data_IF_519333411331
#
_entry.id   IF_519333411331
#
_cell.length_a   1.000
_cell.length_b   1.000
_cell.length_c   1.000
_cell.angle_alpha   90.00
_cell.angle_beta   90.00
_cell.angle_gamma   90.00
#
_symmetry.space_group_name_H-M   'P 1'
#
loop_
_entity.id
_entity.type
_entity.pdbx_description
1 polymer ?
#
# COMPACT_ATOMS: atom_id res chain seq x y z
N UNK A 1 6.50 3.81 -13.03
CA UNK A 1 7.57 4.07 -11.88
C UNK A 1 7.33 2.95 -11.02
N UNK A 2 8.08 2.55 -9.74
CA UNK A 2 8.95 1.80 -8.80
C UNK A 2 9.05 2.26 -7.28
N UNK A 3 8.76 1.78 -6.58
CA UNK A 3 9.28 2.00 -5.09
C UNK A 3 9.93 1.26 -4.67
N UNK A 4 11.12 1.36 -3.95
CA UNK A 4 12.01 0.33 -2.73
C UNK A 4 11.83 0.42 -1.67
N UNK A 5 11.23 -0.37 -0.69
CA UNK A 5 11.25 -0.45 0.85
C UNK A 5 12.47 -1.49 1.29
N UNK A 6 13.38 -0.93 1.97
CA UNK A 6 14.28 -1.78 2.53
C UNK A 6 13.91 -1.71 4.21
N UNK A 7 14.52 -3.13 3.83
CA UNK A 7 14.00 -3.66 5.08
C UNK A 7 15.78 -4.41 6.05
N UNK A 8 15.72 -4.59 7.07
CA UNK A 8 16.19 -5.74 8.12
C UNK A 8 15.59 -6.75 7.72
N UNK A 9 14.41 -6.88 6.78
CA UNK A 9 13.82 -8.42 7.48
C UNK A 9 12.79 -8.35 6.01
N UNK A 10 13.35 -8.58 4.91
CA UNK A 10 12.51 -8.18 3.53
C UNK A 10 11.38 -9.31 3.54
N UNK A 11 11.47 -10.74 3.87
CA UNK A 11 10.72 -11.60 3.96
C UNK A 11 9.82 -11.30 4.73
N UNK A 12 9.78 -10.93 5.84
CA UNK A 12 8.60 -10.17 6.55
C UNK A 12 7.56 -9.05 5.80
N UNK A 13 8.31 -8.32 5.35
CA UNK A 13 7.09 -7.47 4.44
C UNK A 13 6.91 -8.17 3.50
N UNK A 14 7.65 -8.68 2.44
CA UNK A 14 6.92 -9.44 1.53
C UNK A 14 5.36 -10.33 1.71
N UNK A 15 5.62 -11.03 3.06
CA UNK A 15 4.87 -12.05 3.75
C UNK A 15 3.44 -11.03 3.91
N UNK A 16 3.61 -9.85 4.49
CA UNK A 16 2.41 -9.24 5.05
C UNK A 16 1.75 -8.63 4.00
N UNK A 17 2.53 -7.93 2.41
CA UNK A 17 2.60 -6.99 1.60
C UNK A 17 1.01 -8.24 0.80
N UNK A 18 1.78 -9.61 0.52
CA UNK A 18 0.83 -10.42 -0.74
C UNK A 18 -0.27 -11.02 0.53
N UNK A 19 -0.10 -11.02 1.84
CA UNK A 19 -1.32 -11.37 2.57
C UNK A 19 -2.30 -9.90 2.19
N UNK A 20 -2.24 -8.49 2.80
CA UNK A 20 -3.41 -7.78 2.95
C UNK A 20 -3.47 -7.01 1.87
N UNK A 21 -2.79 -6.90 0.47
CA UNK A 21 -2.50 -6.70 -0.87
C UNK A 21 -1.68 -7.30 -1.96
N UNK A 22 -2.98 -8.52 -2.26
CA UNK A 22 -2.52 -9.76 -3.49
C UNK A 22 -2.12 -8.80 -4.59
N UNK A 23 -0.82 -8.88 -5.02
CA UNK A 23 -0.20 -8.41 -6.32
C UNK A 23 -1.02 -9.08 -7.12
N UNK A 24 -0.19 -8.95 -8.51
CA UNK A 24 -0.98 -9.44 -10.19
C UNK A 24 0.37 -10.14 -10.26
N UNK A 25 1.98 -10.09 -9.65
CA UNK A 25 2.42 -10.72 -9.94
C UNK A 25 4.09 -10.80 -8.83
N UNK A 26 4.69 -11.49 -8.55
CA UNK A 26 5.49 -11.56 -7.29
C UNK A 26 6.76 -12.64 -7.73
N UNK A 27 7.67 -11.72 -8.30
CA UNK A 27 8.98 -12.33 -8.19
C UNK A 27 10.31 -12.04 -7.38
N UNK A 28 11.75 -12.81 -7.83
CA UNK A 28 12.62 -12.82 -6.76
C UNK A 28 13.19 -12.65 -8.20
N UNK A 29 13.89 -11.52 -7.67
CA UNK A 29 15.18 -11.46 -8.72
C UNK A 29 16.78 -11.44 -8.14
N UNK A 30 17.71 -11.91 -7.76
CA UNK A 30 18.95 -11.44 -6.79
C UNK A 30 18.58 -11.78 -5.69
N UNK A 31 18.78 -10.19 -4.59
CA UNK A 31 18.09 -10.12 -3.41
C UNK A 31 16.66 -9.31 -3.29
N UNK A 32 16.03 -9.01 -4.52
CA UNK A 32 15.26 -8.17 -4.17
C UNK A 32 13.57 -9.07 -4.82
N UNK A 33 12.45 -9.13 -3.68
CA UNK A 33 11.27 -9.58 -4.19
C UNK A 33 10.54 -8.22 -4.64
N UNK A 34 9.80 -8.33 -5.80
CA UNK A 34 9.12 -7.69 -6.57
C UNK A 34 7.97 -7.58 -6.35
N UNK A 35 6.93 -7.18 -6.22
CA UNK A 35 5.67 -7.54 -6.40
C UNK A 35 5.26 -5.96 -7.47
N UNK A 36 4.34 -6.91 -8.44
CA UNK A 36 3.46 -5.74 -9.69
C UNK A 36 1.85 -5.63 -9.35
N UNK A 37 1.53 -4.13 -8.98
CA UNK A 37 -0.08 -3.47 -9.04
C UNK A 37 -0.13 -2.88 -10.15
N UNK A 38 -0.35 -3.44 -10.90
CA UNK A 38 -1.15 -3.06 -12.19
C UNK A 38 -0.09 -1.57 -12.71
N UNK A 39 1.18 -1.50 -13.33
CA UNK A 39 2.21 -1.21 -13.81
C UNK A 39 2.82 -0.33 -12.99
N UNK A 40 2.89 -0.38 -11.39
CA UNK A 40 3.63 0.22 -10.56
C UNK A 40 4.27 -1.15 -9.69
N UNK A 41 5.63 -1.03 -9.37
CA UNK A 41 5.90 -2.44 -8.68
C UNK A 41 7.05 -1.47 -7.37
N UNK A 42 6.85 -2.93 -6.56
CA UNK A 42 7.24 -2.30 -4.98
C UNK A 42 8.36 -3.45 -5.17
N UNK A 43 9.24 -2.86 -4.82
CA UNK A 43 10.82 -3.72 -4.54
C UNK A 43 10.63 -3.65 -3.31
N UNK A 44 11.21 -5.17 -2.56
CA UNK A 44 11.54 -5.23 -1.36
C UNK A 44 12.97 -5.29 -1.00
N UNK A 45 14.13 -4.85 -0.66
CA UNK A 45 15.58 -4.95 -0.54
C UNK A 45 15.72 -5.11 0.44
N UNK A 46 16.90 -6.13 0.89
CA UNK A 46 17.91 -6.17 2.39
C UNK A 46 18.69 -5.26 2.32
N UNK A 47 18.64 -4.16 3.50
CA UNK A 47 19.92 -3.65 4.00
C UNK A 47 20.08 -3.60 5.33
N UNK A 48 21.41 -3.33 5.96
CA UNK A 48 21.79 -3.11 7.57
C UNK A 48 21.62 -2.01 7.34
N UNK A 49 21.59 -0.71 6.97
CA UNK A 49 21.96 0.51 7.29
C UNK A 49 20.44 1.50 7.40
N UNK A 50 19.59 0.60 7.71
CA UNK A 50 17.75 0.82 8.18
C UNK A 50 18.02 0.28 9.53
N UNK A 51 16.91 1.20 9.98
CA UNK A 51 16.74 0.23 11.76
C UNK A 51 15.04 -0.61 11.54
N UNK A 52 14.69 -1.48 12.30
CA UNK A 52 13.60 -2.55 12.62
C UNK A 52 12.31 -1.93 11.82
N UNK A 53 11.98 0.02 12.32
CA UNK A 53 11.06 0.35 12.14
C UNK A 53 11.48 1.84 11.97
N UNK A 54 10.62 2.30 10.84
CA UNK A 54 10.74 3.64 10.07
C UNK A 54 10.67 4.88 11.09
N UNK A 55 11.86 5.46 11.46
CA UNK A 55 11.59 6.49 12.60
C UNK A 55 10.49 7.45 12.28
N UNK A 56 9.76 7.79 11.04
CA UNK A 56 8.99 8.82 10.69
C UNK A 56 8.03 8.44 9.82
N UNK A 57 7.37 7.69 10.21
CA UNK A 57 6.69 7.05 8.94
C UNK A 57 5.27 7.67 8.41
N UNK A 58 4.83 8.80 8.54
CA UNK A 58 3.94 9.68 8.39
C UNK A 58 5.07 10.67 6.41
N UNK A 59 5.94 10.62 6.86
CA UNK A 59 7.21 11.02 5.43
C UNK A 59 6.51 10.66 4.06
N UNK A 60 6.58 9.56 4.22
CA UNK A 60 5.92 8.58 2.70
C UNK A 60 5.19 7.58 3.21
N UNK A 61 3.80 7.52 2.59
CA UNK A 61 2.77 6.78 2.61
C UNK A 61 2.36 6.36 1.27
N UNK A 62 2.74 4.74 1.43
CA UNK A 62 2.35 4.18 0.38
C UNK A 62 0.64 4.52 0.49
N UNK A 63 0.22 4.88 -1.35
CA UNK A 63 -1.23 5.24 -1.18
C UNK A 63 -1.55 4.37 -2.14
N UNK A 64 -2.77 3.25 -2.33
CA UNK A 64 -3.15 2.43 -3.51
C UNK A 64 -4.37 2.90 -3.76
N UNK A 65 -4.77 2.24 -4.80
CA UNK A 65 -6.36 2.41 -5.04
C UNK A 65 -6.88 1.15 -4.97
N UNK A 66 -7.93 0.81 -4.62
CA UNK A 66 -8.19 -0.57 -4.39
C UNK A 66 -9.54 -0.55 -4.88
N UNK A 67 -10.14 -2.16 -5.14
CA UNK A 67 -11.40 -1.99 -5.68
C UNK A 67 -12.37 -2.34 -4.27
N UNK A 68 -11.76 -3.17 -3.46
CA UNK A 68 -12.67 -3.65 -2.25
C UNK A 68 -11.22 -3.15 -0.75
N UNK A 69 -11.43 -1.98 -0.35
CA UNK A 69 -11.01 -1.85 0.70
C UNK A 69 -11.84 -2.05 2.10
N UNK A 70 -13.21 -2.89 2.26
CA UNK A 70 -13.38 -3.59 3.20
C UNK A 70 -12.66 -4.71 3.20
N UNK A 71 -12.09 -5.49 2.04
CA UNK A 71 -11.60 -6.72 1.86
C UNK A 71 -10.19 -6.08 2.70
N UNK A 72 -9.57 -5.65 2.21
CA UNK A 72 -8.03 -5.07 2.57
C UNK A 72 -8.35 -5.02 4.27
N UNK A 73 -9.14 -4.35 4.63
CA UNK A 73 -9.47 -4.01 6.20
C UNK A 73 -9.29 -4.94 6.78
N UNK A 74 -9.93 -6.72 6.46
CA UNK A 74 -10.75 -7.40 6.61
C UNK A 74 -9.30 -8.62 6.62
N UNK A 75 -8.45 -8.19 6.00
CA UNK A 75 -7.34 -9.29 5.65
C UNK A 75 -5.81 -9.05 6.50
N UNK A 76 -5.85 -7.25 6.93
CA UNK A 76 -5.19 -6.75 7.91
C UNK A 76 -5.18 -7.06 9.79
N UNK A 77 -7.08 -6.73 9.51
CA UNK A 77 -6.89 -8.03 10.71
C UNK A 77 -7.12 -8.80 11.26
N UNK A 78 -6.94 -10.09 10.15
CA UNK A 78 -6.56 -11.63 9.80
C UNK A 78 -5.08 -11.54 10.26
N UNK A 79 -4.27 -11.10 9.77
CA UNK A 79 -2.97 -11.11 9.97
C UNK A 79 -2.05 -10.47 11.34
N UNK A 80 -3.25 -9.60 12.14
CA UNK A 80 -2.78 -9.29 13.57
C UNK A 80 -2.31 -7.23 13.42
N UNK A 81 -2.59 -7.27 11.78
CA UNK A 81 -1.73 -5.85 11.80
C UNK A 81 -2.50 -4.40 12.40
N UNK A 82 -1.60 -3.84 12.80
CA UNK A 82 -1.68 -2.43 13.59
C UNK A 82 -2.31 -1.24 12.52
N UNK A 83 -3.50 -0.32 12.60
CA UNK A 83 -3.72 0.77 12.31
C UNK A 83 -3.55 2.43 12.50
N UNK A 84 -2.93 3.16 11.46
CA UNK A 84 -2.93 3.95 11.68
C UNK A 84 -4.58 5.16 12.15
N UNK A 85 -5.39 4.48 10.84
CA UNK A 85 -6.55 5.29 10.71
C UNK A 85 -7.63 4.13 10.06
N UNK A 86 -7.83 3.44 11.41
CA UNK A 86 -9.11 2.02 10.68
C UNK A 86 -9.74 2.72 9.71
N UNK A 87 -11.06 1.79 8.74
CA UNK A 87 -11.55 2.44 7.69
C UNK A 87 -12.65 3.18 7.97
N UNK A 88 -13.17 4.21 7.02
CA UNK A 88 -13.67 4.93 7.02
C UNK A 88 -14.13 5.73 5.95
N UNK A 89 -15.43 5.68 6.21
CA UNK A 89 -16.12 5.79 4.75
C UNK A 89 -16.45 7.46 5.06
N UNK A 90 -15.66 8.45 3.96
CA UNK A 90 -16.04 9.86 3.12
C UNK A 90 -17.00 9.88 2.57
N UNK A 91 -18.41 10.35 2.52
CA UNK A 91 -18.97 10.95 1.22
C UNK A 91 -19.06 9.11 0.32
N UNK A 92 -19.40 8.05 1.00
CA UNK A 92 -19.07 7.29 -0.23
C UNK A 92 -17.54 6.65 -0.29
N UNK A 93 -16.78 7.40 -0.52
CA UNK A 93 -15.42 6.71 -0.81
C UNK A 93 -14.82 6.17 0.62
N UNK A 94 -14.26 4.96 0.73
CA UNK A 94 -13.42 4.84 2.11
C UNK A 94 -11.65 4.65 1.68
N UNK A 95 -11.39 4.89 3.05
CA UNK A 95 -9.97 5.23 3.34
C UNK A 95 -9.63 4.16 4.27
N UNK A 96 -8.42 3.98 4.38
CA UNK A 96 -8.08 2.72 5.14
C UNK A 96 -6.55 2.92 5.49
N UNK A 97 -5.96 3.31 6.60
CA UNK A 97 -4.20 3.54 6.54
C UNK A 97 -3.55 2.66 7.84
N UNK A 98 -3.13 1.31 7.03
CA UNK A 98 -2.15 0.34 8.01
C UNK A 98 -0.72 0.46 8.40
N UNK A 99 -0.32 -0.27 9.14
CA UNK A 99 1.32 0.03 9.49
C UNK A 99 1.22 -1.53 9.19
N UNK A 100 2.67 -1.74 8.09
CA UNK A 100 3.27 -2.85 8.45
C UNK A 100 4.41 -3.07 8.96
N UNK A 101 4.84 -4.54 8.75
CA UNK A 101 5.45 -4.97 9.63
C UNK A 101 6.92 -3.96 10.34
N UNK A 102 7.45 -3.02 9.00
CA UNK A 102 8.58 -2.01 9.53
C UNK A 102 8.12 -0.85 10.06
N UNK A 103 6.79 -0.69 9.99
CA UNK A 103 6.18 0.79 10.65
C UNK A 103 5.82 1.72 9.50
N UNK A 104 6.02 0.93 8.53
CA UNK A 104 5.52 2.08 7.30
C UNK A 104 4.02 2.18 7.54
N UNK A 105 3.42 3.28 6.94
CA UNK A 105 2.24 3.78 6.36
C UNK A 105 1.46 3.15 5.22
N UNK A 106 0.38 2.61 5.26
CA UNK A 106 0.21 1.99 4.00
C UNK A 106 -1.61 1.91 4.04
N UNK A 107 -1.51 3.60 2.97
CA UNK A 107 -3.18 3.51 2.73
C UNK A 107 -4.00 3.01 1.54
N UNK A 108 -5.02 2.58 1.71
CA UNK A 108 -6.15 2.53 0.38
C UNK A 108 -6.82 3.40 0.38
N UNK A 109 -7.43 3.68 -1.08
CA UNK A 109 -8.05 4.32 -1.29
C UNK A 109 -9.69 3.45 -2.13
N UNK A 110 -10.72 3.85 -1.83
CA UNK A 110 -11.62 3.00 -2.64
C UNK A 110 -12.47 4.08 -3.00
N UNK A 111 -12.47 5.09 -3.81
CA UNK A 111 -13.16 6.25 -4.49
C UNK A 111 -14.84 5.59 -5.16
N UNK A 112 -15.54 6.43 -4.86
CA UNK A 112 -17.11 6.42 -5.07
C UNK A 112 -17.06 6.73 -6.49
N UNK A 113 -18.08 6.22 -7.13
CA UNK A 113 -18.50 6.44 -8.16
C UNK A 113 -18.45 7.99 -8.74
N UNK A 114 -19.56 8.96 -7.86
CA UNK A 114 -18.93 10.16 -7.49
C UNK A 114 -17.68 10.66 -7.70
N UNK A 115 -16.69 10.44 -6.82
CA UNK A 115 -15.30 10.73 -6.82
C UNK A 115 -14.51 10.51 -7.87
N UNK A 116 -14.84 9.21 -8.59
CA UNK A 116 -14.14 8.63 -9.41
C UNK A 116 -14.27 10.03 -10.83
N UNK A 117 -15.80 10.41 -10.80
CA UNK A 117 -16.12 11.03 -12.11
C UNK A 117 -15.64 12.87 -11.75
N UNK A 118 -15.65 12.99 -10.38
CA UNK A 118 -15.06 14.13 -10.38
C UNK A 118 -13.56 14.50 -10.93
N UNK A 119 -12.55 13.33 -10.46
CA UNK A 119 -11.40 13.24 -10.17
C UNK A 119 -10.91 13.09 -12.27
N UNK A 120 -11.75 12.50 -13.10
CA UNK A 120 -11.76 12.56 -14.57
C UNK A 120 -11.94 13.91 -14.73
N UNK A 121 -13.35 14.56 -14.32
CA UNK A 121 -13.50 15.98 -15.12
C UNK A 121 -12.74 16.74 -14.76
N UNK A 122 -11.66 16.41 -13.87
CA UNK A 122 -10.94 17.54 -13.53
C UNK A 122 -9.72 16.89 -14.55
N UNK A 123 -9.03 15.85 -14.27
CA UNK A 123 -8.16 15.43 -15.46
C UNK A 123 -8.29 15.44 -16.99
N UNK A 124 -9.86 15.68 -17.15
CA UNK A 124 -10.07 16.36 -18.59
C UNK A 124 -9.90 17.88 -19.15
N UNK A 125 -10.22 18.41 -18.17
CA UNK A 125 -10.24 19.74 -17.89
C UNK A 125 -8.68 20.20 -17.80
N UNK A 126 -7.78 19.43 -17.37
CA UNK A 126 -6.59 19.81 -17.28
C UNK A 126 -5.45 19.39 -18.81
N UNK A 127 -6.10 18.54 -19.03
CA UNK A 127 -5.85 18.35 -20.66
C UNK A 127 -6.31 19.02 -22.04
N UNK A 128 -7.21 19.37 -21.46
CA UNK A 128 -8.05 20.57 -22.45
C UNK A 128 -7.49 21.90 -22.80
#
# INVERSE_FOLDING_TARGET
MSLMLSSTDPDRLHSWYTAVLPPESDDKQDQYRILGYGGFYLFLDSRDDVGKTTAEPGRVVLNFDVADARGFADRVEHVGGGWEAPLEDRGGSLFATAIDPDGNYVQVIQLSEEHKAQMSGQAGSREA
#
